data_IF_883531210969
#
_entry.id   IF_883531210969
#
_cell.length_a   1.000
_cell.length_b   1.000
_cell.length_c   1.000
_cell.angle_alpha   90.00
_cell.angle_beta   90.00
_cell.angle_gamma   90.00
#
_symmetry.space_group_name_H-M   'P 1'
#
loop_
_entity.id
_entity.type
_entity.pdbx_description
1 polymer ?
#
# COMPACT_ATOMS: atom_id res chain seq x y z
N UNK A 1 1.32 8.29 9.01
CA UNK A 1 1.57 6.99 8.42
C UNK A 1 3.04 6.69 8.84
N UNK A 2 3.17 5.51 9.43
CA UNK A 2 4.54 4.57 9.38
C UNK A 2 4.73 4.19 7.67
N UNK A 3 6.07 4.11 7.22
CA UNK A 3 5.74 3.85 6.34
C UNK A 3 7.42 3.17 6.43
N UNK A 4 7.94 1.77 5.92
CA UNK A 4 8.87 1.14 5.26
C UNK A 4 9.46 1.99 4.40
N UNK A 5 8.62 2.04 3.30
CA UNK A 5 9.59 2.36 2.03
C UNK A 5 8.43 2.56 1.06
N UNK A 6 9.01 3.29 -0.41
CA UNK A 6 8.12 3.96 -1.37
C UNK A 6 9.16 3.91 -2.18
N UNK A 7 9.15 2.96 -3.53
CA UNK A 7 9.98 2.75 -4.06
C UNK A 7 9.48 2.42 -5.25
N UNK A 8 9.86 2.41 -6.79
CA UNK A 8 9.42 1.99 -8.02
C UNK A 8 9.70 0.62 -8.65
N UNK A 9 8.98 0.01 -8.89
CA UNK A 9 9.60 -1.93 -9.59
C UNK A 9 8.22 -2.18 -10.07
N UNK A 10 8.43 -3.20 -10.64
CA UNK A 10 7.68 -4.03 -11.52
C UNK A 10 6.75 -4.56 -10.50
N UNK A 11 5.33 -4.61 -11.11
CA UNK A 11 4.59 -5.37 -10.23
C UNK A 11 4.58 -6.79 -10.18
N UNK A 12 4.75 -7.73 -9.56
CA UNK A 12 4.92 -9.38 -9.30
C UNK A 12 3.30 -10.51 -9.68
N UNK A 13 2.49 -9.23 -9.15
CA UNK A 13 1.39 -10.35 -8.90
C UNK A 13 -0.04 -9.68 -9.44
N UNK A 14 -0.67 -10.47 -9.04
CA UNK A 14 -2.29 -10.65 -9.36
C UNK A 14 -2.31 -9.81 -11.08
N UNK A 15 -3.65 -8.84 -11.59
CA UNK A 15 -3.87 -8.76 -12.96
C UNK A 15 -2.91 -7.79 -13.75
N UNK A 16 -1.88 -7.11 -12.59
CA UNK A 16 -1.40 -6.21 -13.29
C UNK A 16 0.44 -6.76 -13.05
N UNK A 17 0.57 -7.79 -13.17
CA UNK A 17 2.36 -8.66 -13.40
C UNK A 17 2.68 -8.19 -14.29
N UNK A 18 3.93 -7.21 -13.93
CA UNK A 18 4.68 -6.91 -15.60
C UNK A 18 4.69 -5.56 -15.70
N UNK A 19 4.03 -4.88 -15.24
CA UNK A 19 3.94 -3.24 -14.85
C UNK A 19 4.82 -2.96 -14.40
N UNK A 20 5.00 -1.56 -15.12
CA UNK A 20 5.79 -0.72 -13.87
C UNK A 20 4.64 -0.42 -12.99
N UNK A 21 5.37 -0.35 -11.45
CA UNK A 21 4.53 -0.01 -10.65
C UNK A 21 5.09 0.80 -9.00
N UNK A 22 4.62 1.49 -8.46
CA UNK A 22 5.01 2.22 -7.25
C UNK A 22 4.38 1.15 -6.18
N UNK A 23 5.29 1.32 -5.30
CA UNK A 23 5.24 0.15 -3.85
C UNK A 23 5.03 1.53 -3.02
N UNK A 24 3.98 1.09 -1.99
CA UNK A 24 3.64 2.22 -0.69
C UNK A 24 3.82 1.09 0.41
N UNK A 25 5.20 0.61 1.19
CA UNK A 25 4.84 -0.34 2.08
C UNK A 25 4.73 0.24 3.30
N UNK A 26 3.56 -0.04 4.12
CA UNK A 26 3.32 0.71 5.38
C UNK A 26 4.40 -0.29 6.36
N UNK A 27 4.46 0.30 7.62
CA UNK A 27 4.84 -0.57 8.83
C UNK A 27 3.79 -1.01 9.42
N UNK A 28 4.13 -1.87 10.27
CA UNK A 28 3.06 -2.57 11.19
C UNK A 28 2.26 -3.94 10.54
N UNK A 29 2.15 -5.22 11.55
CA UNK A 29 1.24 -5.97 11.00
C UNK A 29 0.64 -6.69 12.46
N UNK A 30 -0.19 -7.23 12.64
CA UNK A 30 -1.23 -7.68 13.81
C UNK A 30 -0.95 -9.82 13.49
N UNK A 31 -1.04 -10.13 12.24
CA UNK A 31 -0.84 -11.25 12.31
C UNK A 31 0.76 -11.67 11.83
N UNK A 32 0.75 -13.26 12.54
CA UNK A 32 2.49 -13.59 12.22
C UNK A 32 2.14 -14.61 11.60
N UNK A 33 1.81 -14.61 10.39
CA UNK A 33 2.01 -15.87 9.08
C UNK A 33 3.46 -16.55 9.37
N UNK A 34 3.07 -18.11 9.37
CA UNK A 34 4.29 -18.70 9.55
C UNK A 34 5.17 -18.73 8.33
N UNK A 35 4.65 -18.15 7.00
CA UNK A 35 5.35 -18.15 5.70
C UNK A 35 5.42 -16.47 5.45
N UNK A 36 5.96 -15.29 6.51
CA UNK A 36 5.67 -14.23 6.28
C UNK A 36 7.04 -14.04 5.39
N UNK A 37 7.26 -13.43 3.85
CA UNK A 37 8.64 -13.39 3.58
C UNK A 37 8.82 -11.43 4.12
N UNK A 38 7.81 -10.97 4.40
CA UNK A 38 8.44 -9.42 4.81
C UNK A 38 8.23 -9.11 6.51
N UNK A 39 8.55 -9.84 6.98
CA UNK A 39 8.66 -10.03 8.93
C UNK A 39 9.26 -8.64 9.11
N UNK A 40 10.01 -7.74 8.43
CA UNK A 40 10.98 -6.60 8.15
C UNK A 40 9.92 -5.38 8.99
N UNK A 41 8.69 -5.64 7.84
CA UNK A 41 7.73 -4.66 8.07
C UNK A 41 7.16 -4.60 9.72
N UNK A 42 6.97 -5.35 10.49
CA UNK A 42 6.55 -5.51 11.76
C UNK A 42 6.84 -4.62 12.59
N UNK A 43 7.99 -3.98 12.52
CA UNK A 43 8.62 -2.60 13.48
C UNK A 43 9.49 -2.08 12.73
N UNK A 44 9.72 -0.63 13.29
CA UNK A 44 10.64 0.33 12.64
C UNK A 44 9.94 1.15 11.74
N UNK A 45 10.70 1.54 10.52
CA UNK A 45 9.90 2.61 9.52
C UNK A 45 9.96 4.10 9.71
N UNK A 46 9.57 4.85 8.80
CA UNK A 46 10.00 6.71 9.04
C UNK A 46 7.63 7.10 9.52
N UNK A 47 8.02 7.57 10.13
CA UNK A 47 6.50 8.65 10.43
C UNK A 47 6.60 9.80 9.24
N UNK A 48 5.62 9.31 8.30
CA UNK A 48 5.29 10.33 7.42
C UNK A 48 4.02 11.15 7.56
N UNK A 49 4.10 12.48 6.81
CA UNK A 49 2.65 12.89 6.60
C UNK A 49 2.26 12.48 5.29
N UNK A 50 1.20 13.11 5.23
CA UNK A 50 -0.09 12.83 3.86
C UNK A 50 1.16 13.24 3.01
N UNK A 51 1.29 14.26 2.77
CA UNK A 51 2.24 15.01 1.91
C UNK A 51 3.38 14.90 1.94
N UNK A 52 4.12 14.31 2.88
CA UNK A 52 5.26 13.50 2.38
C UNK A 52 5.27 12.52 1.87
N UNK A 53 4.27 11.52 1.87
CA UNK A 53 3.95 10.45 0.66
C UNK A 53 3.40 10.95 -0.56
N UNK A 54 2.36 12.05 -0.46
CA UNK A 54 2.11 12.40 -1.81
C UNK A 54 3.52 12.94 -2.31
N UNK A 55 4.37 13.54 -2.04
CA UNK A 55 5.55 14.03 -2.55
C UNK A 55 6.70 13.00 -3.07
N UNK A 56 7.13 11.97 -2.05
CA UNK A 56 7.76 11.05 -2.64
C UNK A 56 7.25 10.27 -3.68
N UNK A 57 5.91 9.66 -3.57
CA UNK A 57 5.12 8.97 -5.02
C UNK A 57 5.52 9.48 -6.08
N UNK A 58 5.12 11.75 -5.92
CA UNK A 58 4.85 12.61 -7.41
C UNK A 58 6.89 12.17 -7.75
N UNK A 59 7.68 11.98 -6.99
CA UNK A 59 8.72 11.95 -7.47
C UNK A 59 9.38 10.66 -8.28
N UNK A 60 8.26 9.53 -8.65
CA UNK A 60 8.35 8.46 -9.36
C UNK A 60 7.52 8.62 -10.43
N UNK A 61 7.34 10.04 -10.85
CA UNK A 61 6.87 9.85 -11.90
C UNK A 61 7.71 9.17 -12.81
N UNK A 62 7.00 8.85 -14.49
CA UNK A 62 5.91 8.91 -14.98
C UNK A 62 5.05 7.64 -14.41
N UNK A 63 4.81 6.55 -13.48
CA UNK A 63 4.17 5.79 -13.02
C UNK A 63 3.28 6.42 -12.31
N UNK A 64 2.25 5.62 -13.08
CA UNK A 64 1.08 6.31 -12.22
C UNK A 64 0.14 4.79 -11.80
N UNK A 65 0.47 3.75 -12.03
CA UNK A 65 -0.30 2.18 -11.09
C UNK A 65 0.81 2.73 -9.88
N UNK A 66 -0.05 2.31 -8.99
CA UNK A 66 0.36 2.61 -7.51
C UNK A 66 -0.07 1.33 -6.21
N UNK A 67 0.42 0.69 -5.87
CA UNK A 67 0.17 -0.22 -5.18
C UNK A 67 0.59 0.22 -3.70
N UNK A 68 -0.60 0.08 -2.42
CA UNK A 68 -0.67 0.18 -0.88
C UNK A 68 -0.33 -1.14 -0.55
N UNK A 69 0.42 -1.68 0.43
CA UNK A 69 1.36 -2.64 0.72
C UNK A 69 1.77 -2.65 2.26
N UNK A 70 1.91 -3.53 3.09
CA UNK A 70 2.57 -4.25 3.73
C UNK A 70 2.71 -3.27 5.52
N UNK A 71 2.92 -4.14 6.18
CA UNK A 71 2.65 -5.49 7.13
C UNK A 71 0.87 -5.14 6.67
N UNK A 72 -0.01 -4.78 7.40
CA UNK A 72 -1.21 -4.59 7.37
C UNK A 72 -1.75 -3.10 7.10
N UNK A 73 -1.55 -2.74 5.80
CA UNK A 73 -2.32 -1.37 5.53
C UNK A 73 -2.86 -0.83 6.16
N UNK A 74 -4.17 -1.98 6.10
CA UNK A 74 -5.72 -1.50 7.10
C UNK A 74 -5.30 -1.22 8.43
N UNK A 75 -4.06 -1.47 8.94
CA UNK A 75 -4.36 -1.26 10.65
C UNK A 75 -3.90 0.15 10.64
N UNK A 76 -3.81 1.03 9.14
CA UNK A 76 -3.56 2.85 9.62
C UNK A 76 -4.79 3.36 8.49
N UNK A 77 -5.93 2.77 8.64
CA UNK A 77 -7.14 2.90 8.13
C UNK A 77 -6.71 4.62 7.69
N UNK A 78 -7.06 5.13 8.85
CA UNK A 78 -7.36 6.79 9.09
C UNK A 78 -6.72 7.61 8.47
N UNK A 79 -5.09 6.84 8.04
CA UNK A 79 -4.64 7.98 7.27
C UNK A 79 -4.11 7.26 5.31
N UNK A 80 -4.29 6.36 5.56
CA UNK A 80 -4.42 5.36 4.03
C UNK A 80 -5.81 5.31 3.29
N UNK A 81 -6.64 5.60 3.85
CA UNK A 81 -8.22 6.22 3.30
C UNK A 81 -8.22 7.45 2.44
N UNK A 82 -7.49 8.33 3.38
CA UNK A 82 -7.24 9.79 2.58
C UNK A 82 -5.89 9.47 1.37
N UNK A 83 -5.15 9.03 1.95
CA UNK A 83 -4.35 8.35 0.80
C UNK A 83 -5.17 8.29 -0.84
N UNK A 84 -5.77 7.11 -0.70
CA UNK A 84 -6.47 6.41 -1.55
C UNK A 84 -6.96 7.33 -2.53
N UNK A 85 -7.96 8.30 -1.45
CA UNK A 85 -8.91 9.08 -2.41
C UNK A 85 -8.07 9.99 -3.40
N UNK A 86 -7.07 10.47 -2.59
CA UNK A 86 -6.05 12.00 -3.02
C UNK A 86 -5.06 11.41 -4.03
N UNK A 87 -5.04 10.27 -4.39
CA UNK A 87 -4.14 9.58 -5.59
C UNK A 87 -5.01 9.30 -6.59
N UNK A 88 -6.10 8.66 -6.07
CA UNK A 88 -7.67 8.48 -7.35
C UNK A 88 -7.85 10.07 -8.22
N UNK A 89 -7.99 11.24 -6.87
CA UNK A 89 -7.76 12.28 -7.54
C UNK A 89 -6.62 12.71 -8.56
N UNK A 90 -6.08 12.28 -8.17
CA UNK A 90 -4.55 13.03 -9.00
C UNK A 90 -4.51 12.11 -10.04
N UNK A 91 -5.17 11.13 -10.58
CA UNK A 91 -5.18 10.09 -12.39
C UNK A 91 -4.71 9.22 -11.63
N UNK A 92 -4.16 8.19 -10.40
CA UNK A 92 -2.81 6.99 -10.20
C UNK A 92 -4.17 5.75 -10.40
N UNK A 93 -3.67 5.03 -10.64
CA UNK A 93 -4.41 3.53 -10.27
C UNK A 93 -3.74 3.45 -9.43
N UNK A 94 -5.15 2.75 -8.13
CA UNK A 94 -4.33 2.57 -6.62
C UNK A 94 -5.02 0.94 -6.48
N UNK A 95 -3.81 0.18 -6.23
CA UNK A 95 -3.54 -1.27 -5.87
C UNK A 95 -3.83 -0.79 -4.52
N UNK A 96 -4.76 -1.91 -3.55
CA UNK A 96 -4.57 -2.23 -2.17
C UNK A 96 -4.42 -3.77 -1.75
N UNK A 97 -3.29 -3.91 -1.60
CA UNK A 97 -2.77 -5.26 -1.07
C UNK A 97 -3.40 -5.49 0.37
N UNK A 98 -3.99 -6.35 0.90
CA UNK A 98 -4.47 -6.77 2.36
C UNK A 98 -4.89 -8.09 2.41
N UNK A 99 -4.37 -8.76 3.52
CA UNK A 99 -5.03 -10.30 3.99
C UNK A 99 -6.38 -10.15 4.15
N UNK A 100 -7.19 -8.49 4.33
CA UNK A 100 -8.88 -8.87 4.27
C UNK A 100 -9.35 -9.24 5.65
N UNK A 101 -8.09 -9.06 6.52
CA UNK A 101 -8.65 -9.46 8.43
C UNK A 101 -9.35 -8.39 8.68
N UNK A 102 -9.30 -6.75 8.54
CA UNK A 102 -9.84 -5.76 8.71
C UNK A 102 -10.86 -5.26 7.66
N UNK A 103 -12.03 -4.65 8.32
CA UNK A 103 -13.50 -4.42 6.99
C UNK A 103 -12.63 -3.29 6.06
N UNK A 104 -13.29 -3.49 4.60
CA UNK A 104 -12.85 -3.02 3.54
C UNK A 104 -13.94 -1.98 2.89
N UNK A 105 -15.03 -1.62 4.04
CA UNK A 105 -16.40 -0.76 3.27
C UNK A 105 -15.80 0.63 3.39
N UNK A 106 -15.31 1.42 4.03
CA UNK A 106 -14.89 2.49 3.83
C UNK A 106 -13.00 2.27 2.57
N UNK A 107 -12.92 1.59 2.02
CA UNK A 107 -11.92 1.73 0.97
C UNK A 107 -12.63 2.42 -0.09
N UNK A 108 -12.24 3.61 -0.98
CA UNK A 108 -12.71 4.01 -2.26
C UNK A 108 -13.13 2.99 -2.91
N UNK A 109 -14.53 2.85 -3.63
CA UNK A 109 -14.89 2.07 -5.10
C UNK A 109 -14.14 1.49 -6.15
N UNK A 110 -12.95 2.48 -6.07
CA UNK A 110 -11.98 2.60 -7.49
C UNK A 110 -11.02 1.65 -7.00
N UNK A 111 -10.85 2.23 -5.70
CA UNK A 111 -9.24 0.95 -5.63
C UNK A 111 -9.74 -0.83 -5.75
N UNK A 112 -8.43 -0.94 -6.44
CA UNK A 112 -8.55 -2.38 -6.67
C UNK A 112 -8.23 -3.02 -5.39
N UNK A 113 -9.06 -3.97 -5.03
CA UNK A 113 -8.74 -4.57 -3.65
C UNK A 113 -7.97 -5.93 -4.41
N UNK A 114 -6.76 -5.93 -3.71
CA UNK A 114 -6.19 -7.20 -3.98
C UNK A 114 -6.08 -8.41 -2.52
N UNK A 115 -6.32 -9.32 -1.85
CA UNK A 115 -6.91 -9.67 -1.03
C UNK A 115 -5.80 -11.16 -0.97
N UNK A 116 -4.78 -11.12 -0.60
CA UNK A 116 -4.25 -12.44 -0.07
C UNK A 116 -4.68 -13.20 1.57
N UNK A 117 -5.02 -13.81 1.80
CA UNK A 117 -5.73 -14.43 2.54
C UNK A 117 -4.39 -15.45 3.18
N UNK A 118 -3.81 -14.99 4.59
CA UNK A 118 -2.96 -15.19 5.42
C UNK A 118 -3.57 -16.36 6.49
N UNK A 119 -2.19 -17.23 6.87
CA UNK A 119 -2.42 -18.05 7.91
C UNK A 119 -1.31 -18.09 8.72
#
# INVERSE_FOLDING_TARGET
>A
MQITEIYSSIQGESSFAGLPCIFVRLTGCNLRCDWCDSEYTFTGGMKMTLEQVLSEIRRLAPVTLLEITGGEPMLQQREVIPLMQQLITSGYTVLLETSGERPLAEVPAQVIKIVDVKC
#
